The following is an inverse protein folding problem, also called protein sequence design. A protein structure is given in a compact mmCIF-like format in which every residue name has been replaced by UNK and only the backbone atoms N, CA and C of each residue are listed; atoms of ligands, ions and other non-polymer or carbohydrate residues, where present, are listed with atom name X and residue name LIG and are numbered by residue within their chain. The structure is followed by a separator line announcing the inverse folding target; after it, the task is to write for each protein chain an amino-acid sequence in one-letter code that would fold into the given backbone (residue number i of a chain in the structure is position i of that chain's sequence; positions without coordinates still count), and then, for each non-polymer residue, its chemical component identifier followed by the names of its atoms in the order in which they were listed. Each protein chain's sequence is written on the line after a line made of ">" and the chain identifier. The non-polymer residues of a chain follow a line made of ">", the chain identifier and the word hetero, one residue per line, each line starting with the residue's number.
data_IF_225312676061
#
_entry.id   IF_225312676061
#
_cell.length_a   1.000
_cell.length_b   1.000
_cell.length_c   1.000
_cell.angle_alpha   90.00
_cell.angle_beta   90.00
_cell.angle_gamma   90.00
#
_symmetry.space_group_name_H-M   'P 1'
#
loop_
_entity.id
_entity.type
_entity.pdbx_description
1 polymer ?
#
# COMPACT_ATOMS: atom_id res chain seq x y z
N UNK A 1 9.43 -6.98 -16.97
CA UNK A 1 10.56 -6.43 -16.71
C UNK A 1 9.88 -5.28 -15.70
N UNK A 2 10.01 -5.29 -14.15
CA UNK A 2 9.96 -4.02 -13.24
C UNK A 2 11.22 -2.96 -13.28
N UNK A 3 11.22 -1.77 -12.31
CA UNK A 3 11.91 -0.97 -12.32
C UNK A 3 13.52 -1.03 -11.88
N UNK A 4 14.00 -2.38 -11.20
CA UNK A 4 15.03 -2.60 -11.57
C UNK A 4 16.01 -3.21 -12.53
N UNK A 5 15.07 -3.74 -13.59
CA UNK A 5 15.94 -4.04 -15.30
C UNK A 5 15.68 -2.65 -15.85
N UNK A 6 14.43 -2.16 -15.82
CA UNK A 6 14.06 -0.75 -16.63
C UNK A 6 13.83 0.00 -15.98
N UNK A 7 13.82 0.84 -15.63
CA UNK A 7 13.99 2.28 -14.56
C UNK A 7 12.73 3.31 -15.79
N UNK A 8 13.18 3.43 -16.51
CA UNK A 8 12.61 4.82 -17.40
C UNK A 8 11.28 3.82 -18.08
N UNK A 9 11.14 2.90 -18.67
CA UNK A 9 10.13 2.17 -18.81
C UNK A 9 9.02 1.86 -18.02
N UNK A 10 9.44 1.68 -16.18
CA UNK A 10 8.53 1.24 -15.29
C UNK A 10 7.91 3.05 -14.89
N UNK A 11 9.06 3.82 -14.81
CA UNK A 11 8.72 5.05 -14.05
C UNK A 11 7.48 5.57 -15.45
N UNK A 12 7.41 6.06 -16.31
CA UNK A 12 7.12 6.17 -17.66
C UNK A 12 5.44 5.91 -17.57
N UNK A 13 5.13 4.47 -17.41
CA UNK A 13 4.21 3.75 -16.89
C UNK A 13 3.83 4.58 -16.03
N UNK A 14 4.25 4.90 -14.79
CA UNK A 14 3.53 5.09 -13.32
C UNK A 14 3.77 6.65 -13.62
N UNK A 15 4.08 7.40 -14.21
CA UNK A 15 3.85 8.42 -14.49
C UNK A 15 1.98 9.02 -15.39
N UNK A 16 2.21 8.52 -16.58
CA UNK A 16 0.94 8.38 -16.75
C UNK A 16 -0.03 8.00 -16.24
N UNK A 17 -0.48 7.26 -15.56
CA UNK A 17 -1.33 6.69 -14.67
C UNK A 17 -1.56 7.84 -13.67
N UNK A 18 0.02 8.42 -12.71
CA UNK A 18 -0.82 9.74 -12.13
C UNK A 18 -1.27 10.81 -13.05
N UNK A 19 -0.76 11.24 -13.74
CA UNK A 19 -1.52 11.90 -14.36
C UNK A 19 -3.21 11.83 -15.18
N UNK A 20 -2.94 10.36 -15.38
CA UNK A 20 -4.54 10.32 -15.72
C UNK A 20 -4.81 10.41 -14.41
N UNK A 21 -4.94 10.12 -13.02
CA UNK A 21 -5.69 10.05 -12.24
C UNK A 21 -5.71 11.99 -11.84
N UNK A 22 -4.54 12.14 -11.92
CA UNK A 22 -4.80 13.68 -11.34
C UNK A 22 -5.81 14.42 -12.18
N UNK A 23 -5.23 14.12 -13.70
CA UNK A 23 -6.73 14.69 -14.55
C UNK A 23 -8.57 14.40 -14.39
N UNK A 24 -8.75 13.58 -13.75
CA UNK A 24 -9.65 12.75 -13.37
C UNK A 24 -10.25 13.32 -12.19
N UNK A 25 -10.01 14.05 -10.88
CA UNK A 25 -10.17 14.26 -9.62
C UNK A 25 -10.10 13.07 -9.01
N UNK A 26 -9.23 12.16 -8.85
CA UNK A 26 -8.84 10.35 -8.43
C UNK A 26 -7.29 10.81 -7.32
N UNK A 27 -7.43 10.47 -6.49
CA UNK A 27 -6.39 9.92 -5.80
C UNK A 27 -5.57 8.57 -6.33
N UNK A 28 -4.25 8.42 -5.98
CA UNK A 28 -3.84 7.37 -6.85
C UNK A 28 -2.60 7.49 -6.17
N UNK A 29 -2.51 6.13 -5.60
CA UNK A 29 -0.89 5.28 -4.74
C UNK A 29 -0.58 5.19 -5.61
N UNK A 30 1.01 5.53 -5.70
CA UNK A 30 2.32 5.10 -6.08
C UNK A 30 3.45 4.45 -5.07
N UNK A 31 2.91 3.11 -5.81
CA UNK A 31 3.40 1.74 -5.03
C UNK A 31 4.98 1.31 -5.02
N UNK A 32 5.66 1.41 -4.54
CA UNK A 32 6.90 0.55 -4.32
C UNK A 32 6.70 -1.11 -4.15
N UNK A 33 5.80 -1.53 -5.20
CA UNK A 33 5.58 -3.28 -5.44
C UNK A 33 6.59 -4.11 -5.90
N UNK A 34 7.38 -4.13 -4.45
CA UNK A 34 8.60 -4.62 -4.07
C UNK A 34 7.97 -6.13 -2.72
N UNK A 35 8.87 -6.94 -2.73
CA UNK A 35 9.11 -8.14 -1.84
C UNK A 35 10.46 -8.11 -0.65
N UNK A 36 11.56 -7.26 -1.17
CA UNK A 36 12.70 -7.41 -0.78
C UNK A 36 12.60 -5.73 -0.04
N UNK A 37 13.78 -5.34 0.86
CA UNK A 37 14.30 -3.73 0.99
C UNK A 37 14.90 -3.93 -0.41
N UNK A 38 14.72 -2.87 -1.36
CA UNK A 38 15.33 -2.44 -1.82
C UNK A 38 15.61 -0.68 -2.31
N UNK A 39 16.50 -0.52 -0.97
CA UNK A 39 16.54 0.85 0.07
C UNK A 39 17.37 2.01 -1.22
N UNK A 40 18.48 1.60 -2.14
CA UNK A 40 18.77 2.98 -2.69
C UNK A 40 17.89 3.09 -4.08
N UNK A 41 17.49 1.83 -4.81
CA UNK A 41 15.82 2.42 -5.64
C UNK A 41 15.20 3.20 -5.20
N UNK A 42 14.76 2.60 -4.24
CA UNK A 42 13.43 3.07 -3.77
C UNK A 42 13.62 4.65 -3.43
N UNK A 43 15.01 5.23 -2.91
CA UNK A 43 15.20 6.61 -2.66
C UNK A 43 14.94 7.24 -3.78
N UNK A 44 15.67 6.75 -4.88
CA UNK A 44 16.09 7.58 -6.52
C UNK A 44 14.64 7.68 -6.70
N UNK A 45 13.70 7.05 -6.66
CA UNK A 45 12.23 6.46 -6.83
C UNK A 45 12.01 7.86 -6.59
N UNK A 46 11.71 7.32 -4.92
CA UNK A 46 10.80 8.42 -4.26
C UNK A 46 11.09 10.25 -4.16
N UNK A 47 12.10 10.30 -4.46
CA UNK A 47 13.12 11.93 -4.51
C UNK A 47 11.88 12.05 -5.87
N UNK A 48 12.32 11.42 -6.99
CA UNK A 48 11.90 11.84 -8.18
C UNK A 48 10.55 12.02 -8.23
N UNK A 49 9.70 10.92 -7.53
CA UNK A 49 8.31 11.00 -7.74
C UNK A 49 7.99 12.20 -6.81
N UNK A 50 8.38 12.60 -5.36
CA UNK A 50 8.12 13.64 -4.50
C UNK A 50 8.42 14.76 -5.21
N UNK A 51 9.62 15.33 -5.73
CA UNK A 51 9.77 16.41 -6.51
C UNK A 51 8.78 16.72 -7.52
N UNK A 52 8.10 15.84 -8.01
CA UNK A 52 7.70 16.16 -9.18
C UNK A 52 6.26 15.94 -8.85
N UNK A 53 5.72 15.70 -8.13
CA UNK A 53 4.20 15.39 -8.07
C UNK A 53 3.90 16.03 -6.12
N UNK A 54 4.68 16.32 -5.37
CA UNK A 54 4.68 16.31 -3.90
C UNK A 54 3.87 17.70 -3.34
N UNK A 55 3.41 18.69 -4.35
CA UNK A 55 2.12 19.43 -4.13
C UNK A 55 0.66 19.37 -4.79
N UNK A 56 0.57 17.89 -5.22
CA UNK A 56 -0.57 18.07 -5.62
C UNK A 56 -1.63 16.55 -4.27
N UNK A 57 -2.37 16.90 -4.25
CA UNK A 57 -3.46 16.68 -3.36
C UNK A 57 -3.45 15.35 -3.62
N UNK A 58 -3.62 14.38 -4.72
CA UNK A 58 -3.80 13.07 -4.75
C UNK A 58 -3.28 11.98 -4.84
N UNK A 59 -1.85 12.67 -4.44
CA UNK A 59 -0.61 11.59 -4.30
C UNK A 59 -1.10 11.00 -2.94
N UNK A 60 -0.51 9.52 -3.44
CA UNK A 60 -0.35 8.81 -1.81
C UNK A 60 0.91 8.21 -2.18
N UNK A 61 1.92 8.11 -1.11
CA UNK A 61 3.10 7.06 -1.93
C UNK A 61 2.48 5.56 -0.67
N UNK A 62 3.13 4.35 -1.56
CA UNK A 62 3.01 2.71 -0.77
C UNK A 62 4.74 2.90 -0.59
N UNK A 63 5.24 2.87 0.10
CA UNK A 63 6.86 2.74 0.22
C UNK A 63 7.41 1.43 0.52
N UNK A 64 6.93 0.86 0.26
CA UNK A 64 6.89 -0.77 0.59
C UNK A 64 6.12 -1.90 0.39
N UNK A 65 5.20 -2.16 -0.60
CA UNK A 65 3.95 -3.08 -0.53
C UNK A 65 3.73 -4.25 0.23
N UNK A 66 5.25 -5.41 -0.06
CA UNK A 66 4.51 -6.72 1.17
C UNK A 66 6.16 -6.94 1.56
N UNK A 67 6.48 -6.37 2.60
CA UNK A 67 7.64 -7.28 3.25
C UNK A 67 7.20 -8.64 3.70
N UNK A 68 7.93 -9.75 3.72
CA UNK A 68 8.09 -10.95 3.92
C UNK A 68 8.50 -11.71 4.72
N UNK A 69 10.43 -11.31 4.86
CA UNK A 69 10.52 -12.46 5.99
C UNK A 69 11.46 -11.38 6.70
N UNK A 70 11.53 -9.59 6.48
CA UNK A 70 11.71 -8.92 6.99
C UNK A 70 11.28 -8.61 8.43
N UNK A 71 12.12 -8.19 9.50
CA UNK A 71 11.45 -8.41 10.72
C UNK A 71 10.82 -6.42 10.72
N UNK A 72 10.05 -6.13 11.97
CA UNK A 72 9.53 -5.17 11.87
C UNK A 72 10.59 -3.66 12.21
N UNK A 73 11.55 -4.24 12.72
CA UNK A 73 13.10 -3.03 12.71
C UNK A 73 13.77 -2.59 11.67
N UNK A 74 13.41 -3.87 10.72
CA UNK A 74 14.07 -3.56 9.46
C UNK A 74 13.06 -2.81 8.57
N UNK A 75 11.63 -3.33 8.28
CA UNK A 75 11.15 -2.48 7.51
C UNK A 75 11.05 -0.85 8.29
N UNK A 76 11.10 -1.08 9.46
CA UNK A 76 10.76 0.37 10.13
C UNK A 76 11.90 1.51 9.88
N UNK A 77 13.04 0.71 9.68
CA UNK A 77 15.05 1.64 9.43
C UNK A 77 14.58 1.90 7.85
N UNK A 78 13.74 0.86 7.02
CA UNK A 78 13.63 1.23 5.47
C UNK A 78 12.66 2.52 5.56
N UNK A 79 11.71 1.94 5.85
CA UNK A 79 10.86 3.28 6.01
C UNK A 79 10.78 4.26 6.57
N UNK A 80 11.41 4.55 7.45
CA UNK A 80 11.82 5.36 8.16
C UNK A 80 12.87 6.14 7.07
N UNK A 81 13.97 6.26 6.30
CA UNK A 81 14.40 6.59 5.65
C UNK A 81 13.88 6.97 3.91
N UNK A 82 12.98 6.38 3.62
CA UNK A 82 12.09 6.82 2.50
C UNK A 82 11.59 7.73 2.62
N UNK A 83 10.31 7.95 3.86
CA UNK A 83 9.47 8.88 4.21
C UNK A 83 10.58 10.01 4.41
N UNK A 84 12.09 10.16 5.06
CA UNK A 84 12.66 11.27 5.10
C UNK A 84 12.81 12.21 3.28
N UNK A 85 13.41 11.17 2.75
CA UNK A 85 13.50 11.41 1.20
C UNK A 85 11.92 12.18 0.50
N UNK A 86 10.93 11.52 1.12
CA UNK A 86 9.69 12.39 0.39
C UNK A 86 9.55 13.24 0.96
N UNK A 87 9.61 13.88 2.65
CA UNK A 87 9.01 14.84 3.19
C UNK A 87 9.84 15.88 3.19
N UNK A 88 11.53 15.46 2.48
CA UNK A 88 12.35 16.88 2.16
C UNK A 88 11.35 17.65 1.10
N UNK A 89 10.38 16.58 -0.32
CA UNK A 89 9.83 17.72 -1.56
C UNK A 89 8.36 17.64 -0.73
N UNK A 90 8.40 16.63 -0.14
CA UNK A 90 6.56 16.76 -0.03
C UNK A 90 6.03 16.40 1.73
N UNK A 91 5.44 17.73 2.24
CA UNK A 91 5.38 17.58 3.58
C UNK A 91 4.32 16.88 4.08
N UNK A 92 3.05 16.97 3.46
CA UNK A 92 1.86 16.89 3.57
C UNK A 92 1.17 15.82 3.14
N UNK A 93 1.42 15.13 1.49
CA UNK A 93 0.46 13.44 1.14
C UNK A 93 0.99 12.91 2.53
N UNK A 94 -0.12 12.09 2.38
CA UNK A 94 -0.27 10.59 3.37
C UNK A 94 1.01 9.52 2.10
N UNK A 95 1.92 8.85 3.72
CA UNK A 95 2.29 7.86 3.14
C UNK A 95 2.18 6.61 3.99
N UNK A 96 1.78 5.35 3.23
CA UNK A 96 1.36 4.26 3.63
C UNK A 96 2.68 3.17 3.72
N UNK A 97 3.11 2.67 4.90
CA UNK A 97 3.89 1.68 5.55
C UNK A 97 3.83 0.17 5.59
N UNK A 98 4.22 -0.41 4.81
CA UNK A 98 3.81 -1.72 5.02
C UNK A 98 4.34 -2.36 6.00
N UNK A 99 4.02 -3.81 6.45
CA UNK A 99 4.39 -4.47 7.89
C UNK A 99 4.69 -5.90 7.90
N UNK A 100 5.27 -6.93 8.43
CA UNK A 100 5.78 -8.27 7.66
C UNK A 100 4.75 -8.94 7.72
N UNK A 101 5.18 -10.10 7.12
CA UNK A 101 4.07 -11.17 6.49
C UNK A 101 3.28 -11.07 5.58
N UNK A 102 3.81 -9.77 4.59
CA UNK A 102 2.30 -9.26 3.48
C UNK A 102 1.49 -8.78 3.92
N UNK A 103 2.39 -7.49 5.28
CA UNK A 103 1.09 -6.53 5.58
C UNK A 103 0.49 -7.02 6.59
N UNK A 104 0.59 -8.66 7.31
CA UNK A 104 -0.52 -8.96 8.16
C UNK A 104 -0.23 -8.89 9.73
N UNK A 105 1.03 -8.27 9.80
CA UNK A 105 1.95 -8.20 11.11
C UNK A 105 1.77 -6.35 12.08
N UNK A 106 0.76 -5.93 11.65
CA UNK A 106 0.07 -4.65 11.42
C UNK A 106 -0.29 -4.64 13.36
N UNK A 107 -0.06 -5.63 14.30
CA UNK A 107 0.00 -5.29 15.54
C UNK A 107 1.43 -5.15 16.33
N UNK A 108 2.85 -5.41 15.48
CA UNK A 108 4.05 -4.86 14.94
C UNK A 108 4.37 -2.93 15.53
N UNK A 109 3.88 -2.72 13.68
CA UNK A 109 4.05 -0.77 14.42
C UNK A 109 2.67 -0.22 15.19
N UNK A 110 1.78 -0.68 15.59
CA UNK A 110 0.75 -0.99 16.75
C UNK A 110 1.17 -0.48 18.00
N UNK A 111 2.10 -1.47 18.35
CA UNK A 111 3.57 -1.13 19.04
C UNK A 111 4.80 -0.79 19.56
N UNK A 112 4.86 -0.81 18.10
CA UNK A 112 6.52 0.54 17.84
C UNK A 112 6.46 1.31 16.81
N UNK A 113 5.37 1.98 16.41
CA UNK A 113 5.12 2.95 15.56
C UNK A 113 6.32 4.23 14.69
N UNK A 114 6.38 4.59 13.69
CA UNK A 114 7.40 5.18 13.63
C UNK A 114 6.48 6.75 13.89
N UNK A 115 8.07 7.51 14.76
CA UNK A 115 7.72 8.51 15.10
C UNK A 115 8.18 10.12 14.52
N UNK A 116 8.03 11.00 14.81
CA UNK A 116 8.19 12.12 14.20
C UNK A 116 8.24 12.83 13.11
N UNK A 117 7.43 12.05 12.28
CA UNK A 117 6.40 12.38 10.56
C UNK A 117 4.95 12.33 11.18
N UNK A 118 4.04 13.10 10.17
CA UNK A 118 2.55 13.17 10.05
C UNK A 118 2.58 12.30 9.14
N UNK A 119 1.03 12.44 8.74
CA UNK A 119 -0.01 11.56 7.86
C UNK A 119 1.00 10.45 7.37
N UNK A 120 1.13 9.39 8.29
CA UNK A 120 0.94 7.96 8.14
C UNK A 120 0.13 7.20 8.07
N UNK A 121 -0.30 6.27 7.44
CA UNK A 121 -0.68 5.24 7.56
C UNK A 121 -0.32 3.87 7.67
N UNK A 122 -0.74 2.66 8.00
CA UNK A 122 -0.47 1.82 7.28
C UNK A 122 -1.06 0.53 6.80
N UNK A 123 -0.49 -0.10 5.77
CA UNK A 123 -0.98 -1.17 4.88
C UNK A 123 -1.69 -2.36 5.80
N UNK A 124 -2.75 -3.12 5.36
CA UNK A 124 -2.89 -4.42 5.29
C UNK A 124 -3.38 -4.81 4.32
N UNK A 125 -3.07 -6.15 4.00
CA UNK A 125 -3.28 -7.04 2.75
C UNK A 125 -4.21 -7.78 3.18
N UNK A 126 -5.70 -8.36 2.44
CA UNK A 126 -5.93 -9.72 2.46
C UNK A 126 -6.84 -10.22 1.64
N UNK A 127 -6.88 -11.46 1.60
CA UNK A 127 -7.39 -12.40 0.64
C UNK A 127 -8.42 -13.17 1.35
N UNK A 128 -10.01 -12.96 0.42
CA UNK A 128 -10.72 -13.07 1.56
C UNK A 128 -10.62 -15.00 2.07
N UNK A 129 -10.41 -15.70 0.75
CA UNK A 129 -10.39 -17.10 1.26
C UNK A 129 -9.57 -17.53 2.31
N UNK A 130 -8.34 -17.00 2.10
CA UNK A 130 -7.11 -17.24 3.16
C UNK A 130 -7.08 -16.74 4.41
N UNK A 131 -7.70 -15.16 4.46
CA UNK A 131 -7.71 -14.08 5.73
C UNK A 131 -8.64 -13.92 6.21
N UNK A 132 -9.12 -14.34 7.37
CA UNK A 132 -10.65 -14.29 7.86
C UNK A 132 -10.39 -13.86 8.86
N UNK A 133 -11.10 -14.27 9.71
CA UNK A 133 -11.64 -13.53 11.63
C UNK A 133 -10.19 -13.05 12.71
N UNK A 134 -8.93 -14.15 12.27
CA UNK A 134 -7.73 -14.01 12.89
C UNK A 134 -7.07 -12.26 12.37
N UNK A 135 -7.05 -12.03 11.10
CA UNK A 135 -6.48 -11.00 10.53
C UNK A 135 -7.38 -9.93 11.38
N UNK A 136 -8.76 -10.03 10.71
CA UNK A 136 -9.65 -8.72 11.35
C UNK A 136 -9.02 -8.72 12.40
N UNK A 137 -9.51 -9.67 13.56
CA UNK A 137 -9.11 -8.85 15.23
C UNK A 137 -7.88 -8.65 15.37
N UNK A 138 -6.46 -8.83 14.44
CA UNK A 138 -5.24 -7.97 14.62
C UNK A 138 -5.35 -6.91 13.94
N UNK A 139 -5.86 -6.48 13.54
CA UNK A 139 -6.43 -5.18 12.56
C UNK A 139 -7.30 -4.21 13.30
N UNK A 140 -7.99 -4.68 14.45
CA UNK A 140 -8.90 -4.27 15.60
C UNK A 140 -7.80 -3.94 16.75
N UNK A 141 -6.97 -4.67 17.24
CA UNK A 141 -6.01 -4.56 17.74
C UNK A 141 -4.80 -3.45 17.68
N UNK A 142 -5.21 -2.95 16.05
CA UNK A 142 -3.85 -2.02 15.73
C UNK A 142 -4.94 -0.57 16.15
N UNK A 143 -5.84 -0.73 15.33
CA UNK A 143 -6.89 0.19 15.35
C UNK A 143 -7.06 0.58 17.11
N UNK A 144 -7.29 -0.33 17.83
CA UNK A 144 -7.46 -0.16 19.52
C UNK A 144 -6.36 0.65 19.79
N UNK A 145 -5.44 1.13 19.40
CA UNK A 145 -3.76 1.44 19.43
C UNK A 145 -2.99 2.48 18.78
N UNK A 146 -4.19 2.87 18.31
CA UNK A 146 -4.07 4.26 17.52
C UNK A 146 -3.53 4.13 16.05
N UNK A 147 -3.30 2.92 15.58
CA UNK A 147 -3.10 3.35 14.53
C UNK A 147 -3.63 3.29 13.04
N UNK A 148 -3.48 4.44 12.51
CA UNK A 148 -4.51 4.56 11.12
C UNK A 148 -3.73 3.48 10.38
N UNK A 149 -5.10 3.02 9.28
CA UNK A 149 -4.95 1.24 9.10
C UNK A 149 -5.44 1.89 7.48
N UNK A 150 -4.76 1.34 6.26
CA UNK A 150 -5.38 1.37 4.81
C UNK A 150 -5.39 0.11 3.94
N UNK A 151 -6.39 -0.18 3.17
CA UNK A 151 -6.23 -1.74 2.79
C UNK A 151 -5.68 -1.33 1.61
N UNK A 152 -4.20 -1.45 1.29
CA UNK A 152 -4.02 -0.63 -0.12
C UNK A 152 -3.94 -1.98 -0.98
N UNK A 153 -4.23 -3.66 -0.76
CA UNK A 153 -4.25 -4.42 -1.59
C UNK A 153 -5.58 -5.45 -0.80
N UNK A 154 -6.29 -6.13 -1.55
CA UNK A 154 -7.58 -7.06 -1.36
C UNK A 154 -8.04 -7.74 -2.23
N UNK A 155 -8.16 -8.84 -2.49
CA UNK A 155 -8.77 -9.65 -3.20
C UNK A 155 -9.94 -10.67 -3.05
N UNK A 156 -11.30 -11.14 -2.97
CA UNK A 156 -11.97 -11.84 -2.82
C UNK A 156 -11.90 -13.69 -2.64
N UNK A 157 -10.51 -13.68 -3.53
CA UNK A 157 -10.07 -15.32 -4.02
C UNK A 157 -9.09 -15.63 -2.98
N UNK A 158 -8.45 -16.81 -2.98
CA UNK A 158 -7.24 -17.17 -1.82
C UNK A 158 -6.01 -16.13 -2.40
N UNK A 159 -5.09 -16.04 -1.54
CA UNK A 159 -3.58 -15.24 -1.15
C UNK A 159 -2.53 -16.24 -2.45
N UNK A 160 -3.05 -17.15 -2.90
CA UNK A 160 -2.55 -16.96 -4.38
C UNK A 160 -2.89 -16.63 -6.08
N UNK A 161 -3.85 -15.79 -5.87
CA UNK A 161 -4.30 -14.79 -6.83
C UNK A 161 -5.42 -15.48 -7.72
N UNK A 162 -5.80 -16.98 -7.13
CA UNK A 162 -6.57 -17.89 -7.86
C UNK A 162 -8.03 -18.71 -7.40
N UNK A 163 -9.03 -19.54 -7.57
CA UNK A 163 -9.29 -19.92 -7.42
C UNK A 163 -11.06 -18.76 -7.00
N UNK A 164 -11.86 -20.00 -6.51
CA UNK A 164 -13.50 -19.29 -6.41
C UNK A 164 -13.39 -18.46 -5.53
N UNK A 165 -14.57 -17.13 -5.62
CA UNK A 165 -14.59 -15.91 -4.77
C UNK A 165 -15.43 -16.40 -3.63
N UNK A 166 -14.99 -15.95 -2.62
CA UNK A 166 -15.16 -16.61 -1.13
C UNK A 166 -16.29 -14.95 -0.95
N UNK A 167 -17.15 -15.06 -1.21
CA UNK A 167 -18.05 -13.67 -1.26
C UNK A 167 -18.36 -13.59 -0.06
N UNK A 168 -18.87 -14.64 0.73
CA UNK A 168 -19.23 -14.45 1.93
C UNK A 168 -18.22 -13.92 2.96
N UNK A 169 -16.73 -14.12 3.26
CA UNK A 169 -16.14 -13.60 3.63
C UNK A 169 -15.42 -12.23 3.29
N UNK A 170 -15.56 -12.22 1.87
CA UNK A 170 -15.27 -10.86 1.41
C UNK A 170 -16.22 -9.89 1.93
N UNK A 171 -17.24 -9.78 1.84
CA UNK A 171 -18.63 -9.35 2.56
C UNK A 171 -18.37 -8.68 4.46
N UNK A 172 -18.15 -9.53 4.80
CA UNK A 172 -17.37 -9.30 6.04
C UNK A 172 -16.18 -8.60 6.24
N UNK A 173 -14.98 -8.44 5.42
CA UNK A 173 -13.67 -7.26 5.01
C UNK A 173 -14.72 -6.00 4.78
N UNK A 174 -15.34 -6.04 3.94
CA UNK A 174 -15.48 -4.79 3.45
C UNK A 174 -16.84 -3.99 4.42
N UNK A 175 -17.54 -4.62 4.70
CA UNK A 175 -18.44 -3.92 6.21
C UNK A 175 -17.63 -3.78 7.46
N UNK A 176 -16.29 -4.74 7.79
CA UNK A 176 -15.84 -4.28 8.73
C UNK A 176 -14.37 -2.77 8.22
N UNK A 177 -14.67 -2.53 7.34
CA UNK A 177 -13.32 -1.51 6.86
C UNK A 177 -14.59 -0.04 6.70
N UNK A 178 -15.74 -0.29 6.20
CA UNK A 178 -16.54 0.64 6.35
C UNK A 178 -16.87 1.27 7.51
N UNK A 179 -17.33 0.20 8.69
CA UNK A 179 -17.69 0.37 9.60
C UNK A 179 -16.39 1.42 10.48
N UNK A 180 -15.14 0.86 10.07
CA UNK A 180 -14.12 1.94 11.05
C UNK A 180 -13.97 2.65 9.57
N UNK A 181 -14.50 3.36 9.03
CA UNK A 181 -13.58 3.96 7.42
C UNK A 181 -12.36 3.87 6.87
N UNK A 182 -12.28 2.44 6.47
CA UNK A 182 -10.64 2.30 6.04
C UNK A 182 -11.35 2.40 4.57
N UNK A 183 -10.04 3.13 4.10
CA UNK A 183 -10.23 2.74 2.95
C UNK A 183 -9.26 1.19 2.01
N UNK A 184 -10.07 0.72 1.19
CA UNK A 184 -9.67 -0.63 0.70
C UNK A 184 -9.60 -0.37 -0.88
N UNK A 185 -8.74 -1.22 -1.80
CA UNK A 185 -8.30 -1.05 -3.21
C UNK A 185 -8.57 -2.96 -3.42
N UNK A 186 -8.82 -3.31 -4.54
CA UNK A 186 -9.11 -4.47 -5.50
C UNK A 186 -7.78 -4.65 -5.89
N UNK A 187 -7.21 -5.86 -5.47
CA UNK A 187 -6.09 -6.63 -6.81
C UNK A 187 -7.03 -7.34 -7.57
N UNK A 188 -7.12 -7.19 -9.04
CA UNK A 188 -6.26 -6.60 -9.57
C UNK A 188 -7.29 -5.81 -11.16
N UNK A 189 -7.03 -5.03 -12.06
CA UNK A 189 -7.25 -4.25 -13.24
C UNK A 189 -6.03 -5.81 -13.97
N UNK A 190 -6.72 -6.45 -14.51
CA UNK A 190 -5.68 -7.37 -15.38
C UNK A 190 -6.32 -8.06 -16.18
N UNK A 191 -5.90 -8.50 -17.73
CA UNK A 191 -6.47 -9.79 -18.38
C UNK A 191 -5.76 -10.49 -18.27
N UNK A 192 -5.00 -11.22 -17.16
CA UNK A 192 -4.66 -12.99 -16.92
C UNK A 192 -5.61 -13.41 -16.62
N UNK A 193 -5.86 -14.77 -17.79
CA UNK A 193 -6.64 -15.63 -17.38
C UNK A 193 -6.72 -16.77 -16.16
N UNK A 194 -5.45 -16.24 -15.45
CA UNK A 194 -5.44 -16.58 -13.80
C UNK A 194 -4.90 -15.70 -13.11
N UNK A 195 -5.53 -15.01 -12.12
CA UNK A 195 -5.15 -13.89 -11.63
C UNK A 195 -3.66 -13.93 -10.98
N UNK A 196 -2.23 -13.39 -11.74
CA UNK A 196 -1.37 -13.02 -10.84
C UNK A 196 -0.23 -12.30 -12.44
N UNK A 197 0.06 -11.53 -11.96
CA UNK A 197 1.01 -11.02 -12.58
C UNK A 197 1.15 -9.52 -12.77
N UNK A 198 2.51 -9.55 -11.86
CA UNK A 198 3.67 -8.44 -11.94
C UNK A 198 3.64 -6.69 -12.16
N UNK A 199 3.96 -6.09 -11.07
CA UNK A 199 4.44 -4.54 -11.29
C UNK A 199 3.89 -3.72 -12.11
N UNK A 200 3.11 -2.48 -12.33
CA UNK A 200 3.24 -1.59 -11.32
C UNK A 200 2.09 -0.68 -11.62
N UNK A 201 1.52 -0.12 -10.35
CA UNK A 201 0.30 0.79 -9.93
C UNK A 201 -0.85 0.33 -9.82
N UNK A 202 -1.57 0.65 -8.34
CA UNK A 202 -2.73 -0.07 -8.70
C UNK A 202 -3.38 1.81 -8.43
N UNK A 203 -3.97 2.27 -9.54
CA UNK A 203 -4.99 3.19 -9.34
C UNK A 203 -6.45 2.71 -8.73
N UNK A 204 -6.54 3.25 -7.58
CA UNK A 204 -8.35 3.05 -7.01
C UNK A 204 -8.56 4.84 -6.63
N UNK A 205 -9.60 5.02 -6.46
CA UNK A 205 -10.79 5.95 -6.63
C UNK A 205 -10.68 6.27 -4.92
N UNK A 206 -10.48 6.91 -4.09
CA UNK A 206 -10.80 6.68 -2.47
C UNK A 206 -11.91 7.56 -2.58
N UNK A 207 -12.70 6.89 -2.39
CA UNK A 207 -14.41 7.99 -2.24
C UNK A 207 -14.31 8.06 -0.31
N UNK A 208 -14.03 8.81 0.10
CA UNK A 208 -14.05 9.41 1.55
C UNK A 208 -12.67 9.52 2.24
N UNK A 209 -12.15 10.53 1.59
CA UNK A 209 -11.32 11.45 3.13
C UNK A 209 -11.86 12.53 3.54
N UNK A 210 -12.68 12.42 4.58
CA UNK A 210 -13.91 13.34 5.25
C UNK A 210 -14.21 12.83 6.36
#
# INVERSE_FOLDING_TARGET
>A
NGYINDPEGSKAKVMAVVEAAIKNDIYVIIDWHSHNINLNEAKVFFAEMAQKYGKNPHIIYEVFNEPDKETWPEVKAYATEIISIIRAYDPDNIILVGSPSWDQDVHLPANDPILGYKNLMYTCHFYADTHKKALRKRCKYALGKGLDLFISESAGVNANGDGPLNISEWNKWIQWAERNKISWVTWSVSDKKAAQLFSIIFVIVIRYLG
#
